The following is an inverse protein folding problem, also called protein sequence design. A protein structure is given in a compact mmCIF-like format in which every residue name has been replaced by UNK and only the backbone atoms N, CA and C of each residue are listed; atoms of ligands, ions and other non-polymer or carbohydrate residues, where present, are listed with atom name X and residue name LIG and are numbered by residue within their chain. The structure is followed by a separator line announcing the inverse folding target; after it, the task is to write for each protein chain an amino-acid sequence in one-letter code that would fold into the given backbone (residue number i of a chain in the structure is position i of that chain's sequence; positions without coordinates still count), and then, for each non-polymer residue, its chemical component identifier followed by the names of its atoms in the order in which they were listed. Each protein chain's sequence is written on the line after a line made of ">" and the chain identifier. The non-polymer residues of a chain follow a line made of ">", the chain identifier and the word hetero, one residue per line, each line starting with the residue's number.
data_IF_686254504677
#
_entry.id   IF_686254504677
#
_cell.length_a   1.000
_cell.length_b   1.000
_cell.length_c   1.000
_cell.angle_alpha   90.00
_cell.angle_beta   90.00
_cell.angle_gamma   90.00
#
_symmetry.space_group_name_H-M   'P 1'
#
loop_
_entity.id
_entity.type
_entity.pdbx_description
1 polymer ?
#
# COMPACT_ATOMS: atom_id res chain seq x y z
N UNK A 1 17.74 8.91 -14.72
CA UNK A 1 16.43 9.24 -13.77
C UNK A 1 16.59 9.16 -12.20
N UNK A 2 17.48 7.98 -11.36
CA UNK A 2 17.30 7.72 -10.02
C UNK A 2 18.93 7.59 -9.49
N UNK A 3 19.84 8.27 -10.38
CA UNK A 3 21.17 8.04 -9.97
C UNK A 3 21.92 6.53 -9.19
N UNK A 4 21.22 5.53 -10.17
CA UNK A 4 22.04 4.02 -9.78
C UNK A 4 20.92 3.25 -9.08
N UNK A 5 19.88 3.80 -8.43
CA UNK A 5 19.02 3.35 -7.18
C UNK A 5 17.53 3.09 -7.60
N UNK A 6 17.47 1.58 -8.09
CA UNK A 6 16.17 1.30 -8.67
C UNK A 6 15.04 0.72 -7.58
N UNK A 7 15.56 0.86 -6.25
CA UNK A 7 14.48 0.46 -4.76
C UNK A 7 14.46 1.62 -4.52
N UNK A 8 13.51 1.94 -3.58
CA UNK A 8 12.85 2.46 -2.53
C UNK A 8 12.63 1.48 -1.60
N UNK A 9 12.73 1.90 -0.39
CA UNK A 9 12.09 0.84 0.91
C UNK A 9 11.94 1.61 1.74
N UNK A 10 10.89 1.10 2.59
CA UNK A 10 10.16 2.45 3.71
C UNK A 10 9.60 1.04 4.76
N UNK A 11 9.55 1.66 6.41
CA UNK A 11 9.44 0.77 7.05
C UNK A 11 7.87 0.75 7.12
N UNK A 12 7.26 -0.02 7.88
CA UNK A 12 5.68 -0.37 7.84
C UNK A 12 5.64 -1.64 8.98
N UNK A 13 4.56 -1.80 9.90
CA UNK A 13 3.94 -2.53 10.36
C UNK A 13 3.70 -4.20 9.91
N UNK A 14 4.11 -5.19 10.32
CA UNK A 14 3.49 -6.39 9.72
C UNK A 14 2.66 -6.85 11.02
N UNK A 15 2.75 -8.32 10.87
CA UNK A 15 1.87 -9.63 11.67
C UNK A 15 2.43 -8.60 13.26
N UNK A 16 1.54 -8.38 14.17
CA UNK A 16 1.74 -8.35 15.17
C UNK A 16 2.62 -7.12 15.71
N UNK A 17 2.34 -6.11 14.62
CA UNK A 17 3.03 -5.04 14.95
C UNK A 17 4.56 -4.71 14.22
N UNK A 18 5.13 -6.12 14.18
CA UNK A 18 6.18 -6.33 13.76
C UNK A 18 7.05 -5.39 12.61
N UNK A 19 8.05 -4.89 13.12
CA UNK A 19 8.48 -3.66 11.82
C UNK A 19 8.94 -4.52 11.02
N UNK A 20 8.80 -4.14 9.63
CA UNK A 20 9.82 -4.77 8.68
C UNK A 20 10.23 -3.99 7.40
N UNK A 21 10.81 -3.92 6.63
CA UNK A 21 11.21 -3.00 5.31
C UNK A 21 10.70 -3.46 3.83
N UNK A 22 9.54 -2.90 3.63
CA UNK A 22 8.56 -2.92 2.10
C UNK A 22 9.98 -2.54 1.07
N UNK A 23 9.86 -3.35 -0.04
CA UNK A 23 10.47 -2.68 -0.85
C UNK A 23 9.78 -2.07 -2.17
N UNK A 24 9.72 -1.31 -3.03
CA UNK A 24 9.32 -1.03 -4.20
C UNK A 24 10.51 -0.38 -5.47
N UNK A 25 10.07 -0.37 -6.13
CA UNK A 25 10.31 0.66 -7.57
C UNK A 25 10.54 1.94 -7.05
N UNK A 26 11.55 2.58 -7.01
CA UNK A 26 11.71 3.64 -7.12
C UNK A 26 10.56 4.75 -8.42
N UNK A 27 10.20 5.38 -8.66
CA UNK A 27 9.22 6.00 -9.48
C UNK A 27 9.62 7.64 -9.41
N UNK A 28 9.89 8.07 -8.45
CA UNK A 28 10.91 9.49 -8.63
C UNK A 28 12.18 9.91 -8.26
N UNK A 29 12.60 10.86 -8.71
CA UNK A 29 13.99 11.21 -8.75
C UNK A 29 14.14 12.30 -7.88
N UNK A 30 15.69 12.39 -7.17
CA UNK A 30 16.08 12.97 -5.81
C UNK A 30 16.27 14.59 -6.32
N UNK A 31 15.79 14.99 -7.05
CA UNK A 31 15.83 16.02 -7.41
C UNK A 31 15.93 17.25 -6.25
N UNK A 32 16.46 18.48 -6.06
CA UNK A 32 16.23 19.03 -4.78
C UNK A 32 16.04 20.32 -5.46
N UNK A 33 15.75 21.63 -4.40
CA UNK A 33 15.77 23.32 -4.51
C UNK A 33 16.96 23.59 -4.61
N UNK A 34 16.97 25.06 -4.19
CA UNK A 34 18.54 25.53 -4.12
C UNK A 34 18.27 25.37 -2.56
N UNK A 35 17.62 25.27 -1.72
CA UNK A 35 18.05 24.92 -0.24
C UNK A 35 18.22 23.53 0.09
N UNK A 36 18.12 22.85 -1.07
CA UNK A 36 18.79 21.33 -0.57
C UNK A 36 17.28 20.38 -0.03
N UNK A 37 16.19 20.75 0.16
CA UNK A 37 15.01 20.36 0.15
C UNK A 37 14.28 19.62 -0.89
N UNK A 38 13.91 18.66 -0.89
CA UNK A 38 13.46 17.65 -2.15
C UNK A 38 12.15 18.67 -2.76
N UNK A 39 12.57 18.53 -4.04
CA UNK A 39 11.06 19.23 -4.82
C UNK A 39 9.77 18.28 -5.04
N UNK A 40 8.44 19.47 -4.86
CA UNK A 40 7.52 18.65 -5.05
C UNK A 40 7.19 17.34 -6.04
N UNK A 41 6.18 16.36 -5.78
CA UNK A 41 6.34 15.12 -6.18
C UNK A 41 6.18 15.47 -7.59
N UNK A 42 5.26 16.28 -8.00
CA UNK A 42 5.17 16.51 -9.19
C UNK A 42 6.00 16.86 -10.02
N UNK A 43 7.02 17.79 -9.44
CA UNK A 43 8.67 17.52 -10.43
C UNK A 43 9.29 16.42 -10.58
N UNK A 44 8.91 15.56 -9.41
CA UNK A 44 10.28 14.76 -9.37
C UNK A 44 9.52 12.98 -9.62
N UNK A 45 8.39 12.97 -10.41
CA UNK A 45 7.80 11.58 -11.39
C UNK A 45 8.07 12.14 -12.28
N UNK A 46 8.80 10.85 -13.07
CA UNK A 46 9.68 10.46 -14.14
C UNK A 46 8.72 9.86 -15.06
N UNK A 47 8.35 10.14 -16.78
CA UNK A 47 7.85 9.21 -17.40
C UNK A 47 7.32 8.03 -16.90
N UNK A 48 8.66 7.32 -17.00
CA UNK A 48 8.45 5.85 -16.41
C UNK A 48 7.93 5.38 -14.97
N UNK A 49 8.55 6.54 -14.24
CA UNK A 49 7.74 6.34 -12.64
C UNK A 49 6.34 6.85 -12.90
N UNK A 50 5.66 7.41 -13.41
CA UNK A 50 4.33 7.78 -14.30
C UNK A 50 3.56 6.30 -14.38
N UNK A 51 4.37 5.53 -15.67
CA UNK A 51 4.16 4.46 -16.14
C UNK A 51 3.93 3.37 -15.16
N UNK A 52 5.35 3.26 -14.42
CA UNK A 52 5.34 2.37 -13.32
C UNK A 52 3.94 2.00 -12.26
N UNK A 53 3.80 3.18 -11.51
CA UNK A 53 2.77 3.64 -10.66
C UNK A 53 1.32 3.46 -11.45
N UNK A 54 1.04 3.78 -13.15
CA UNK A 54 -0.07 3.26 -13.53
C UNK A 54 -0.39 2.12 -13.82
N UNK A 55 0.62 1.93 -13.97
CA UNK A 55 0.37 -0.16 -14.12
C UNK A 55 0.47 -1.27 -12.47
N UNK A 56 0.82 -0.28 -11.90
CA UNK A 56 1.02 -0.95 -10.01
C UNK A 56 2.27 -1.54 -10.22
N UNK A 57 2.85 -1.26 -11.13
CA UNK A 57 4.47 -2.16 -10.99
C UNK A 57 5.35 -1.83 -9.91
N UNK A 58 5.17 -0.90 -9.14
CA UNK A 58 6.26 -0.36 -8.06
C UNK A 58 6.34 -1.46 -7.13
N UNK A 59 4.96 -1.30 -6.85
CA UNK A 59 4.53 -2.77 -5.99
C UNK A 59 4.86 -4.04 -6.14
N UNK A 60 5.23 -4.50 -7.19
CA UNK A 60 6.08 -5.65 -7.82
C UNK A 60 7.35 -6.30 -6.75
N UNK A 61 8.05 -5.62 -6.44
CA UNK A 61 9.25 -6.18 -5.29
C UNK A 61 8.77 -6.32 -4.31
N UNK A 62 7.69 -5.97 -3.48
CA UNK A 62 7.22 -6.21 -2.60
C UNK A 62 6.79 -8.24 -2.67
N UNK A 63 6.59 -8.61 -3.51
CA UNK A 63 6.90 -10.12 -3.75
C UNK A 63 7.84 -10.85 -3.07
N UNK A 64 9.30 -10.35 -3.17
CA UNK A 64 9.81 -10.61 -2.51
C UNK A 64 9.91 -10.48 -0.59
N UNK A 65 9.35 -9.81 -0.22
CA UNK A 65 8.64 -9.42 0.96
C UNK A 65 7.57 -10.94 1.50
N UNK A 66 7.13 -11.27 0.70
CA UNK A 66 5.90 -12.37 0.70
C UNK A 66 7.00 -13.96 0.76
N UNK A 67 7.68 -13.52 -0.24
CA UNK A 67 8.95 -15.01 -0.06
C UNK A 67 9.63 -14.80 1.35
N UNK A 68 9.92 -13.63 1.84
CA UNK A 68 10.80 -13.74 3.22
C UNK A 68 9.72 -14.64 3.83
N UNK A 69 8.54 -14.03 4.53
CA UNK A 69 7.79 -14.20 4.63
C UNK A 69 6.98 -13.10 5.68
N UNK A 70 7.13 -11.82 5.23
CA UNK A 70 6.86 -10.44 6.16
C UNK A 70 5.74 -10.34 5.83
N UNK A 71 5.01 -10.94 4.71
CA UNK A 71 4.16 -10.34 4.02
C UNK A 71 3.06 -11.55 3.17
N UNK A 72 1.76 -11.49 3.23
CA UNK A 72 1.10 -12.42 2.15
C UNK A 72 1.04 -11.43 0.89
N UNK A 73 0.46 -12.23 -0.03
CA UNK A 73 -0.40 -12.28 -0.98
C UNK A 73 -1.60 -10.87 -0.80
N UNK A 74 -2.22 -11.85 0.34
CA UNK A 74 -3.63 -11.12 0.35
C UNK A 74 -3.55 -11.10 1.85
N UNK A 75 -4.27 -9.38 2.30
CA UNK A 75 -4.14 -9.20 4.00
C UNK A 75 -4.23 -7.55 3.44
N UNK A 76 -4.09 -6.84 4.98
CA UNK A 76 -4.61 -5.61 4.97
C UNK A 76 -3.56 -4.85 4.61
N UNK A 77 -3.42 -3.65 4.01
CA UNK A 77 -2.12 -3.09 3.38
C UNK A 77 -1.28 -2.69 4.43
N UNK A 78 -0.23 -2.37 4.32
CA UNK A 78 0.96 -2.03 5.38
C UNK A 78 0.46 -0.45 5.59
N UNK A 79 0.77 0.14 6.42
CA UNK A 79 0.25 1.37 6.97
C UNK A 79 1.64 1.87 7.44
N UNK A 80 1.76 3.23 7.87
CA UNK A 80 2.73 4.01 8.06
C UNK A 80 2.78 3.65 9.55
N UNK A 81 4.31 3.21 10.27
CA UNK A 81 5.01 3.15 11.38
C UNK A 81 3.82 3.86 12.41
N UNK A 82 3.85 5.55 11.87
CA UNK A 82 3.38 6.71 12.89
C UNK A 82 2.10 6.10 13.13
N UNK A 83 1.28 5.42 12.33
CA UNK A 83 -0.19 4.91 13.00
C UNK A 83 -0.36 3.80 14.11
N UNK A 84 0.56 3.07 14.05
CA UNK A 84 0.43 2.09 15.29
C UNK A 84 0.08 2.41 16.80
N UNK A 85 0.32 3.95 16.97
CA UNK A 85 -0.09 3.91 18.40
C UNK A 85 -1.79 4.93 18.10
N UNK A 86 -2.19 5.06 17.19
CA UNK A 86 -3.85 5.70 16.94
C UNK A 86 -4.42 4.86 16.67
N UNK A 87 -4.34 3.43 16.81
CA UNK A 87 -4.98 2.55 16.32
C UNK A 87 -5.98 2.24 17.71
N UNK A 88 -7.42 1.98 17.77
CA UNK A 88 -8.13 1.65 19.08
C UNK A 88 -7.75 0.29 19.11
N UNK A 89 -7.86 -0.98 19.86
CA UNK A 89 -8.06 -2.11 19.74
C UNK A 89 -8.58 -2.93 19.19
N UNK A 90 -9.60 -2.79 18.78
CA UNK A 90 -10.37 -3.61 17.65
C UNK A 90 -9.20 -3.16 15.91
N UNK A 91 -9.01 -1.57 15.95
CA UNK A 91 -8.50 -1.19 14.58
C UNK A 91 -7.42 -2.05 14.59
N UNK A 92 -6.37 -2.30 15.74
CA UNK A 92 -5.25 -2.79 15.92
C UNK A 92 -5.08 -4.52 15.27
N UNK A 93 -6.39 -4.59 16.05
CA UNK A 93 -6.55 -6.08 15.12
C UNK A 93 -6.14 -6.91 13.54
N UNK A 94 -6.37 -5.25 12.92
CA UNK A 94 -5.81 -5.86 11.36
C UNK A 94 -3.94 -6.65 11.31
N UNK A 95 -3.00 -6.31 12.28
CA UNK A 95 -2.00 -6.74 12.53
C UNK A 95 -2.04 -7.92 12.91
N UNK A 96 -3.16 -9.20 13.28
CA UNK A 96 -3.45 -10.38 13.71
C UNK A 96 -2.30 -11.29 12.59
N UNK A 97 -3.09 -10.91 11.31
CA UNK A 97 -2.05 -11.44 9.97
C UNK A 97 -1.49 -10.77 9.08
N UNK A 98 -0.68 -11.46 8.69
CA UNK A 98 0.60 -11.38 7.85
C UNK A 98 -0.09 -9.39 6.64
N UNK A 99 0.34 -8.57 6.53
CA UNK A 99 -0.27 -8.03 5.34
C UNK A 99 -0.23 -8.01 4.27
N UNK A 100 -0.78 -7.54 3.19
CA UNK A 100 -1.17 -8.60 2.01
C UNK A 100 -0.88 -7.14 0.86
N UNK A 101 -0.76 -7.78 -0.16
CA UNK A 101 -0.15 -6.73 -1.44
C UNK A 101 -1.76 -6.21 -1.85
N UNK A 102 -2.55 -6.78 -1.93
CA UNK A 102 -4.14 -7.08 -1.71
C UNK A 102 -4.40 -7.28 -1.13
N UNK A 103 -6.07 -6.94 -0.89
CA UNK A 103 -6.58 -7.36 0.27
C UNK A 103 -7.91 -6.55 0.12
N UNK A 104 -9.06 -7.04 1.14
CA UNK A 104 -10.90 -6.44 0.90
C UNK A 104 -10.98 -5.34 0.88
N UNK A 105 -10.36 -4.51 1.80
CA UNK A 105 -10.64 -3.13 1.53
C UNK A 105 -9.74 -2.35 0.11
N UNK A 106 -9.11 -2.75 -0.65
CA UNK A 106 -8.35 -2.66 -1.56
C UNK A 106 -9.21 -2.96 -2.78
N UNK A 107 -10.02 -4.37 -2.86
CA UNK A 107 -11.28 -4.62 -3.44
C UNK A 107 -12.41 -3.89 -3.60
N UNK A 108 -12.31 -3.45 -2.14
CA UNK A 108 -13.97 -2.57 -2.01
C UNK A 108 -13.82 -1.58 -2.04
N UNK A 109 -12.89 -0.86 -2.35
CA UNK A 109 -12.93 1.09 -2.40
C UNK A 109 -11.35 1.64 -2.63
N UNK A 110 -10.86 1.10 -2.07
CA UNK A 110 -8.85 1.35 -2.03
C UNK A 110 -9.07 2.79 -1.32
N UNK A 111 -8.71 3.88 -1.98
CA UNK A 111 -8.89 5.23 -1.75
C UNK A 111 -9.99 5.97 -2.08
N UNK A 112 -11.19 5.16 -2.43
CA UNK A 112 -12.54 5.80 -2.57
C UNK A 112 -13.36 5.72 -1.41
N UNK A 113 -12.84 5.18 -0.76
CA UNK A 113 -13.36 4.90 1.20
C UNK A 113 -12.37 5.44 2.23
N UNK A 114 -13.55 5.45 3.25
CA UNK A 114 -13.00 6.46 4.37
C UNK A 114 -11.98 5.14 5.01
N UNK A 115 -11.21 6.29 6.83
CA UNK A 115 -10.24 5.32 7.20
C UNK A 115 -11.06 4.25 8.08
N UNK A 116 -12.30 4.58 9.06
CA UNK A 116 -13.10 4.25 9.46
C UNK A 116 -13.30 2.10 8.81
N UNK A 117 -14.12 2.91 7.21
CA UNK A 117 -14.48 1.66 6.18
C UNK A 117 -12.99 0.84 6.13
N UNK A 118 -11.91 1.59 5.95
CA UNK A 118 -10.96 0.59 5.89
C UNK A 118 -10.46 -0.40 6.95
N UNK A 119 -10.77 0.33 7.97
CA UNK A 119 -10.21 -0.66 9.30
C UNK A 119 -11.46 -1.71 9.28
N UNK A 120 -12.36 -1.48 9.11
CA UNK A 120 -13.66 -2.30 9.17
C UNK A 120 -13.92 -3.34 8.10
N UNK A 121 -12.78 -3.02 7.19
CA UNK A 121 -13.00 -3.75 6.30
C UNK A 121 -11.65 -5.08 6.33
N UNK A 122 -10.73 -4.35 7.10
CA UNK A 122 -9.58 -5.00 7.23
C UNK A 122 -9.59 -5.81 8.44
N UNK A 123 -10.44 -5.39 9.03
CA UNK A 123 -10.68 -6.29 10.06
C UNK A 123 -11.68 -7.35 10.23
N UNK A 124 -12.73 -7.45 9.76
CA UNK A 124 -13.34 -8.30 8.82
C UNK A 124 -12.45 -9.19 7.93
N UNK A 125 -11.57 -8.82 7.07
CA UNK A 125 -10.51 -9.80 6.80
C UNK A 125 -10.20 -10.86 7.46
N UNK A 126 -9.93 -9.97 9.08
CA UNK A 126 -9.17 -10.76 9.82
C UNK A 126 -9.57 -11.86 10.27
N UNK A 127 -11.30 -11.49 10.65
CA UNK A 127 -12.16 -12.64 11.78
C UNK A 127 -12.29 -13.42 10.33
N UNK A 128 -12.53 -13.68 8.95
CA UNK A 128 -13.07 -14.24 7.86
C UNK A 128 -12.17 -14.83 6.81
N UNK A 129 -10.91 -14.96 7.02
CA UNK A 129 -9.38 -14.97 6.53
C UNK A 129 -9.50 -17.17 6.17
N UNK A 130 -10.08 -17.12 4.55
CA UNK A 130 -10.08 -18.37 4.06
C UNK A 130 -10.01 -18.46 2.84
N UNK A 131 -9.09 -19.75 2.38
CA UNK A 131 -8.72 -19.71 0.72
C UNK A 131 -10.23 -19.17 0.28
N UNK A 132 -11.33 -19.50 0.06
CA UNK A 132 -12.56 -19.13 -0.41
C UNK A 132 -12.31 -17.58 -0.91
N UNK A 133 -12.35 -17.03 0.48
CA UNK A 133 -12.05 -15.51 0.32
C UNK A 133 -10.93 -14.79 -0.01
N UNK A 134 -9.58 -15.70 -0.18
CA UNK A 134 -8.54 -15.02 -0.77
C UNK A 134 -8.27 -15.36 -2.26
N UNK A 135 -9.46 -16.36 -2.87
CA UNK A 135 -9.42 -16.34 -3.94
C UNK A 135 -10.52 -15.32 -4.79
N UNK A 136 -11.77 -14.74 -3.71
CA UNK A 136 -12.59 -13.82 -4.72
C UNK A 136 -11.85 -12.71 -4.71
N UNK A 137 -10.96 -12.46 -3.07
CA UNK A 137 -10.23 -11.33 -3.47
C UNK A 137 -9.10 -11.01 -4.82
N UNK A 138 -8.24 -12.53 -4.79
CA UNK A 138 -7.13 -12.27 -6.15
C UNK A 138 -8.31 -12.34 -7.10
N UNK A 139 -9.45 -12.74 -7.66
CA UNK A 139 -10.49 -12.46 -9.18
C UNK A 139 -10.42 -11.22 -8.63
N UNK A 140 -10.60 -10.63 -7.73
CA UNK A 140 -11.58 -8.93 -8.01
C UNK A 140 -10.19 -8.09 -7.68
N UNK A 141 -8.87 -8.63 -7.55
CA UNK A 141 -7.96 -7.89 -8.27
C UNK A 141 -7.62 -7.45 -9.28
N UNK A 142 -7.28 -9.02 -10.17
CA UNK A 142 -7.43 -9.00 -11.69
C UNK A 142 -8.28 -8.44 -12.33
N UNK A 143 -10.11 -8.23 -12.16
CA UNK A 143 -10.71 -7.57 -12.60
C UNK A 143 -9.90 -6.43 -12.15
N UNK A 144 -10.40 -5.61 -11.33
CA UNK A 144 -9.55 -3.98 -10.95
C UNK A 144 -8.53 -3.83 -11.58
N UNK A 145 -7.72 -4.30 -11.94
CA UNK A 145 -6.20 -4.01 -12.79
C UNK A 145 -6.43 -4.24 -14.13
N UNK A 146 -7.40 -4.94 -14.70
CA UNK A 146 -7.63 -5.50 -16.27
C UNK A 146 -8.32 -4.36 -16.44
N UNK A 147 -9.68 -4.10 -15.60
CA UNK A 147 -10.48 -3.01 -16.05
C UNK A 147 -10.24 -1.46 -15.74
N UNK A 148 -9.98 -0.89 -16.52
CA UNK A 148 -9.58 0.48 -16.48
C UNK A 148 -10.73 1.52 -15.54
N UNK A 149 -11.28 1.24 -14.41
CA UNK A 149 -12.24 1.73 -13.70
C UNK A 149 -11.14 1.55 -12.58
N UNK A 150 -10.69 3.04 -12.76
CA UNK A 150 -9.70 3.72 -11.47
C UNK A 150 -8.54 3.85 -11.57
N UNK A 151 -7.81 4.39 -12.62
CA UNK A 151 -6.71 4.55 -12.97
C UNK A 151 -6.64 5.87 -12.75
N UNK A 152 -7.90 6.94 -13.02
CA UNK A 152 -8.33 8.18 -12.99
C UNK A 152 -9.15 8.32 -12.20
N UNK A 153 -8.85 8.09 -11.16
CA UNK A 153 -9.44 9.51 -10.21
C UNK A 153 -8.42 10.87 -9.85
N UNK A 154 -9.18 11.99 -10.00
CA UNK A 154 -8.52 13.16 -10.11
C UNK A 154 -8.17 13.55 -8.89
N UNK A 155 -8.08 12.39 -7.80
CA UNK A 155 -7.53 12.53 -6.31
C UNK A 155 -6.46 11.93 -6.15
N UNK A 156 -5.83 11.56 -6.49
CA UNK A 156 -4.16 11.25 -6.84
C UNK A 156 -3.78 12.29 -5.94
N UNK A 157 -4.22 13.25 -5.40
CA UNK A 157 -3.69 14.13 -4.17
C UNK A 157 -3.85 13.56 -2.88
N UNK A 158 -2.87 12.81 -2.56
CA UNK A 158 -2.80 12.50 -1.04
C UNK A 158 -4.39 12.35 -0.14
N UNK A 159 -4.48 10.98 0.22
CA UNK A 159 -5.22 10.68 1.19
C UNK A 159 -4.78 11.38 2.62
N UNK A 160 -5.63 12.43 3.41
CA UNK A 160 -5.35 12.64 4.61
C UNK A 160 -4.47 11.42 5.36
N UNK A 161 -3.40 11.85 6.14
CA UNK A 161 -2.59 11.17 7.26
C UNK A 161 -3.85 10.59 8.43
N UNK A 162 -4.10 9.52 8.66
CA UNK A 162 -4.76 9.18 9.47
C UNK A 162 -4.51 9.53 10.95
N UNK A 163 -5.40 9.92 11.72
CA UNK A 163 -5.15 11.24 13.17
C UNK A 163 -5.28 10.34 14.24
N UNK A 164 -5.91 9.21 13.95
CA UNK A 164 -6.60 8.30 14.93
C UNK A 164 -7.89 9.11 15.41
N UNK A 165 -8.53 8.28 16.25
CA UNK A 165 -10.44 8.18 16.91
C UNK A 165 -10.45 7.20 17.69
#
# INVERSE_FOLDING_TARGET
>A
ANNGKPFFFQLRPGKNGKIFKIVKFKTMNDKKDHEGNLLPDAKRLTKIGSFVRKTSLDELPQLFNVLKGEMSLIGPRPLLVEYLPLYSEEQNRRHEVKPGITGWAQVNGRNAISWEDKFKYDVWYVDNASFLVDMRILFLTIKKVLGSENISSKTSLTIEKFKGE
#
